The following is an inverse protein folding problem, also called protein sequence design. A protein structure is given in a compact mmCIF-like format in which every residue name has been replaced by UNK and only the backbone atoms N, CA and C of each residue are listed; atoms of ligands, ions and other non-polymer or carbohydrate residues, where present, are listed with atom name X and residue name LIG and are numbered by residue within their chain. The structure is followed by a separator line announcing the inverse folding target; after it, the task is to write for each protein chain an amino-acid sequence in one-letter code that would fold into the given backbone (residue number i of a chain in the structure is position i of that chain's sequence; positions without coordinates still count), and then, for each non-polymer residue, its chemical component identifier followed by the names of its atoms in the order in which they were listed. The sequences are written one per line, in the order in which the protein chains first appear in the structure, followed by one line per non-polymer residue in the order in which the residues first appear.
data_IF_560541938914
#
_entry.id   IF_560541938914
#
_cell.length_a   1.000
_cell.length_b   1.000
_cell.length_c   1.000
_cell.angle_alpha   90.00
_cell.angle_beta   90.00
_cell.angle_gamma   90.00
#
_symmetry.space_group_name_H-M   'P 1'
#
loop_
_entity.id
_entity.type
_entity.pdbx_description
1 polymer ?
#
# COMPACT_ATOMS: atom_id res chain seq x y z
N UNK A 1 -2.90 8.54 4.97
CA UNK A 1 -2.22 7.89 6.21
C UNK A 1 -0.64 8.20 6.22
N UNK A 2 0.42 8.55 6.38
CA UNK A 2 2.06 8.57 6.35
C UNK A 2 2.54 7.28 7.36
N UNK A 3 3.72 6.93 6.86
CA UNK A 3 4.39 5.95 7.56
C UNK A 3 4.51 6.04 8.96
N UNK A 4 4.87 7.29 10.04
CA UNK A 4 4.81 7.32 10.66
C UNK A 4 3.55 6.71 11.91
N UNK A 5 2.52 7.62 11.02
CA UNK A 5 0.66 6.82 11.37
C UNK A 5 0.59 5.65 11.52
N UNK A 6 1.21 4.90 10.06
CA UNK A 6 1.04 3.56 9.78
C UNK A 6 1.34 2.44 10.79
N UNK A 7 2.68 3.09 11.94
CA UNK A 7 3.78 2.43 12.47
C UNK A 7 3.14 2.15 13.77
N UNK A 8 2.24 3.64 14.17
CA UNK A 8 1.63 3.88 15.19
C UNK A 8 0.30 2.78 15.23
N UNK A 9 -0.55 2.81 14.18
CA UNK A 9 -1.24 1.74 13.84
C UNK A 9 -1.07 0.05 14.52
N UNK A 10 -0.29 0.20 13.61
CA UNK A 10 0.24 -1.18 13.74
C UNK A 10 0.68 -1.79 15.48
N UNK A 11 1.48 -0.65 16.12
CA UNK A 11 1.78 -0.87 17.23
C UNK A 11 0.82 -1.37 18.74
N UNK A 12 -0.52 -0.27 17.88
CA UNK A 12 -1.72 -0.49 18.70
C UNK A 12 -2.92 -1.36 18.16
N UNK A 13 -2.30 -2.23 17.11
CA UNK A 13 -3.21 -3.72 16.37
C UNK A 13 -4.61 -3.36 16.61
N UNK A 14 -4.60 -1.85 15.99
CA UNK A 14 -5.60 -1.07 15.14
C UNK A 14 -6.32 -1.14 13.81
N UNK A 15 -5.22 -2.29 12.90
CA UNK A 15 -5.20 -2.23 11.85
C UNK A 15 -5.82 -3.78 11.24
N UNK A 16 -6.99 -3.75 10.54
CA UNK A 16 -8.32 -5.01 10.54
C UNK A 16 -7.61 -5.27 9.06
N UNK A 17 -6.62 -4.87 8.82
CA UNK A 17 -6.61 -5.52 6.84
C UNK A 17 -5.52 -4.40 6.11
N UNK A 18 -5.13 -5.23 5.34
CA UNK A 18 -4.05 -4.54 4.41
C UNK A 18 -4.16 -5.22 3.01
N UNK A 19 -4.58 -4.03 2.19
CA UNK A 19 -4.82 -4.39 0.70
C UNK A 19 -3.61 -3.80 -0.61
N UNK A 20 -2.90 -4.57 -1.10
CA UNK A 20 -2.12 -3.99 -1.80
C UNK A 20 -3.49 -4.33 -3.33
N UNK A 21 -4.03 -2.81 -3.40
CA UNK A 21 -4.40 -2.14 -5.19
C UNK A 21 -3.39 -1.98 -5.92
N UNK A 22 -3.60 -2.59 -7.31
CA UNK A 22 -3.06 -2.41 -8.29
C UNK A 22 -4.13 -1.49 -9.31
N UNK A 23 -3.43 -0.49 -9.69
CA UNK A 23 -3.99 0.55 -10.65
C UNK A 23 -2.89 0.99 -11.25
N UNK A 24 -3.46 0.54 -12.86
CA UNK A 24 -2.55 0.62 -14.28
C UNK A 24 -1.30 -0.21 -13.64
N UNK A 25 0.25 0.32 -14.15
CA UNK A 25 1.25 -0.33 -14.35
C UNK A 25 1.98 0.17 -12.56
N UNK A 26 0.74 0.72 -11.91
CA UNK A 26 1.56 0.90 -10.10
C UNK A 26 0.86 0.34 -9.38
N UNK A 27 1.39 0.08 -8.03
CA UNK A 27 0.42 -0.72 -6.64
C UNK A 27 0.81 0.52 -5.89
N UNK A 28 -0.62 0.43 -4.89
CA UNK A 28 -0.35 1.53 -3.67
C UNK A 28 -0.97 0.48 -2.67
N UNK A 29 -0.69 1.10 -1.07
CA UNK A 29 -1.25 0.27 0.02
C UNK A 29 -2.66 1.00 0.22
N UNK A 30 -3.96 0.45 0.67
CA UNK A 30 -4.95 0.28 1.68
C UNK A 30 -4.47 -0.37 2.90
N UNK A 31 -4.97 0.17 3.75
CA UNK A 31 -5.20 0.63 5.07
C UNK A 31 -6.96 -0.29 5.76
N UNK A 32 -7.17 -1.17 5.78
CA UNK A 32 -8.32 -1.12 6.83
C UNK A 32 -8.39 -0.88 8.24
N UNK A 33 -9.13 -0.09 8.53
CA UNK A 33 -9.05 0.54 10.16
C UNK A 33 -10.09 0.55 10.65
N UNK A 34 -10.69 0.83 11.57
CA UNK A 34 -12.04 0.92 12.53
C UNK A 34 -13.29 1.79 11.47
N UNK A 35 -11.99 3.08 11.26
CA UNK A 35 -13.48 3.95 10.83
C UNK A 35 -12.93 3.97 9.16
N UNK A 36 -12.99 2.78 8.29
CA UNK A 36 -13.29 2.76 7.09
C UNK A 36 -11.59 2.46 6.29
N UNK A 37 -10.99 2.86 4.98
CA UNK A 37 -9.93 2.27 4.27
C UNK A 37 -9.46 3.49 4.37
N UNK A 38 -7.94 3.65 4.47
CA UNK A 38 -6.87 4.92 4.48
C UNK A 38 -5.64 4.40 3.75
N UNK A 39 -5.41 5.06 1.86
CA UNK A 39 -4.40 4.73 0.97
C UNK A 39 -3.52 5.42 2.15
N UNK A 40 -2.13 4.99 1.79
CA UNK A 40 -0.77 4.97 2.16
C UNK A 40 -0.33 6.06 1.51
N UNK A 41 0.75 7.51 2.39
CA UNK A 41 1.36 8.57 1.49
C UNK A 41 2.29 8.48 1.75
N UNK A 42 3.18 9.29 1.00
CA UNK A 42 4.87 9.15 1.35
C UNK A 42 4.50 10.44 2.45
N UNK A 43 6.45 10.63 2.85
CA UNK A 43 6.30 11.71 3.74
C UNK A 43 5.62 13.27 3.32
N UNK A 44 5.69 13.34 2.13
CA UNK A 44 5.29 14.45 1.16
C UNK A 44 4.02 14.97 0.88
N UNK A 45 3.28 14.17 1.41
CA UNK A 45 1.55 13.75 0.74
C UNK A 45 1.21 13.34 -0.35
N UNK A 46 2.54 12.56 -1.23
CA UNK A 46 1.90 11.81 -2.16
C UNK A 46 1.67 10.59 -2.02
N UNK A 47 0.77 9.81 -3.12
CA UNK A 47 0.37 8.13 -2.54
C UNK A 47 1.72 7.77 -3.05
N UNK A 48 1.49 6.74 -2.22
CA UNK A 48 3.09 5.79 -1.41
C UNK A 48 2.67 4.63 -3.10
N UNK A 49 3.85 4.53 -4.27
CA UNK A 49 3.23 3.57 -5.01
C UNK A 49 4.70 2.67 -5.12
N UNK A 50 4.31 1.82 -5.72
CA UNK A 50 5.62 0.70 -6.42
C UNK A 50 5.20 0.62 -7.73
N UNK A 51 5.97 0.19 -8.18
CA UNK A 51 6.37 0.03 -9.57
C UNK A 51 5.86 -2.05 -9.35
N UNK A 52 6.42 -2.62 -8.61
CA UNK A 52 6.76 -4.34 -8.55
C UNK A 52 6.28 -4.87 -7.33
N UNK A 53 5.27 -5.73 -7.29
CA UNK A 53 4.88 -6.52 -6.24
C UNK A 53 5.76 -6.84 -5.57
N UNK A 54 7.49 -7.21 -5.75
CA UNK A 54 8.20 -7.60 -4.98
C UNK A 54 8.29 -6.31 -4.09
N UNK A 55 8.81 -5.26 -5.03
CA UNK A 55 9.36 -3.75 -4.34
C UNK A 55 8.37 -3.79 -3.05
N UNK A 56 7.00 -4.06 -3.23
CA UNK A 56 5.97 -3.29 -2.38
C UNK A 56 5.89 -4.63 -0.92
N UNK A 57 6.21 -5.73 -1.23
CA UNK A 57 6.25 -6.75 -0.24
C UNK A 57 7.97 -6.57 0.63
N UNK A 58 8.63 -6.41 0.07
CA UNK A 58 10.00 -6.15 0.98
C UNK A 58 9.97 -5.02 1.67
N UNK A 59 9.09 -3.73 1.30
CA UNK A 59 8.76 -2.73 1.97
C UNK A 59 7.96 -3.04 3.33
N UNK A 60 6.83 -3.99 2.82
CA UNK A 60 5.57 -4.77 3.97
C UNK A 60 6.19 -5.27 5.22
N UNK A 61 7.16 -6.39 4.79
CA UNK A 61 8.18 -6.79 5.85
C UNK A 61 9.23 -6.43 6.63
N UNK A 62 9.63 -5.13 5.91
CA UNK A 62 10.49 -4.09 6.71
C UNK A 62 9.31 -3.49 8.11
N UNK A 63 8.43 -3.28 7.75
CA UNK A 63 7.40 -2.84 8.27
C UNK A 63 7.12 -3.92 9.92
N UNK A 64 7.49 -5.37 9.24
CA UNK A 64 6.62 -6.28 10.32
C UNK A 64 5.32 -6.83 9.81
N UNK A 65 4.75 -6.69 9.15
CA UNK A 65 3.81 -6.88 8.23
C UNK A 65 3.74 -8.24 7.32
N UNK A 66 3.22 -9.34 7.60
CA UNK A 66 3.45 -10.47 6.90
C UNK A 66 2.65 -11.17 6.01
N UNK A 67 1.33 -10.05 5.99
CA UNK A 67 0.43 -10.65 4.68
C UNK A 67 -0.58 -9.65 4.71
N UNK A 68 -0.44 -9.22 3.11
CA UNK A 68 -1.79 -8.34 2.53
C UNK A 68 -2.60 -8.88 1.87
N UNK A 69 -3.66 -8.47 1.29
CA UNK A 69 -4.78 -8.73 0.44
C UNK A 69 -4.03 -8.19 -1.08
N UNK A 70 -4.16 -9.05 -2.00
CA UNK A 70 -3.65 -8.62 -3.47
C UNK A 70 -5.25 -8.09 -4.24
N UNK A 71 -5.57 -7.06 -4.72
CA UNK A 71 -6.44 -6.56 -5.32
C UNK A 71 -5.76 -6.23 -6.90
N UNK A 72 -6.64 -6.98 -8.15
CA UNK A 72 -5.87 -7.15 -9.49
C UNK A 72 -6.62 -6.63 -10.61
N UNK A 73 -8.22 -6.35 -10.12
CA UNK A 73 -8.84 -5.44 -10.93
C UNK A 73 -9.05 -4.66 -12.04
N UNK A 74 -8.03 -3.57 -11.51
CA UNK A 74 -7.37 -2.71 -12.37
C UNK A 74 -6.05 -2.83 -12.83
N UNK A 75 -5.70 -3.61 -12.44
CA UNK A 75 -4.20 -3.90 -12.54
C UNK A 75 -3.82 -4.38 -13.63
N UNK A 76 -2.98 -3.41 -14.42
CA UNK A 76 -2.24 -4.09 -15.98
C UNK A 76 -0.54 -3.40 -15.52
N UNK A 77 0.29 -4.84 -15.22
CA UNK A 77 1.41 -4.85 -15.56
C UNK A 77 2.65 -4.23 -16.59
N UNK A 78 1.44 -4.60 -18.27
CA UNK A 78 2.36 -4.38 -18.82
C UNK A 78 2.39 -3.13 -19.59
N UNK A 79 0.83 -1.96 -18.88
CA UNK A 79 0.66 -0.98 -19.32
C UNK A 79 2.33 0.06 -19.15
N UNK A 80 2.49 0.52 -20.67
CA UNK A 80 3.40 1.66 -20.22
C UNK A 80 2.77 2.81 -19.06
N UNK A 81 4.02 3.23 -17.86
CA UNK A 81 3.14 3.91 -17.10
C UNK A 81 3.17 5.42 -17.95
N UNK A 82 2.29 6.74 -18.35
CA UNK A 82 2.14 7.78 -18.94
C UNK A 82 3.94 8.69 -18.47
N UNK A 83 4.95 8.45 -19.57
CA UNK A 83 5.57 8.96 -19.84
C UNK A 83 5.58 10.65 -19.38
N UNK A 84 5.51 11.58 -18.85
CA UNK A 84 5.11 13.21 -18.67
C UNK A 84 6.58 13.41 -18.70
#
# INVERSE_FOLDING_TARGET
MNESQLKLLLEAGAIKGMTIVGQGSHLHLEVKIQGGSKVLLTGKGEIRQWVTLDACGKWLRKLGIGQATLQMDQWQPDQKGLVF
#
